data_IF_894581126081
#
_entry.id   IF_894581126081
#
_cell.length_a   1.000
_cell.length_b   1.000
_cell.length_c   1.000
_cell.angle_alpha   90.00
_cell.angle_beta   90.00
_cell.angle_gamma   90.00
#
_symmetry.space_group_name_H-M   'P 1'
#
loop_
_entity.id
_entity.type
_entity.pdbx_description
1 polymer ?
#
# COMPACT_ATOMS: atom_id res chain seq x y z
N UNK A 1 -3.68 -10.19 20.36
CA UNK A 1 -3.47 -9.64 19.39
C UNK A 1 -2.34 -9.51 18.76
N UNK A 2 -1.48 -10.80 18.31
CA UNK A 2 -0.15 -10.80 17.68
C UNK A 2 -0.30 -11.58 16.05
N UNK A 3 -1.18 -12.44 15.64
CA UNK A 3 -1.85 -13.06 14.67
C UNK A 3 -1.88 -12.55 13.70
N UNK A 4 -1.94 -11.54 13.25
CA UNK A 4 -2.13 -10.47 11.96
C UNK A 4 -0.57 -10.03 11.66
N UNK A 5 0.51 -9.77 12.37
CA UNK A 5 1.52 -9.52 11.90
C UNK A 5 2.38 -10.46 11.24
N UNK A 6 2.32 -11.43 12.28
CA UNK A 6 3.18 -12.76 11.32
C UNK A 6 3.11 -13.39 9.61
N UNK A 7 1.83 -13.44 9.56
CA UNK A 7 1.51 -13.67 8.00
C UNK A 7 1.31 -12.37 7.21
N UNK A 8 1.62 -11.32 7.55
CA UNK A 8 1.25 -9.93 6.94
C UNK A 8 0.56 -10.00 5.69
N UNK A 9 0.24 -8.45 5.11
CA UNK A 9 -1.30 -8.49 4.40
C UNK A 9 -1.05 -9.15 3.13
N UNK A 10 -2.21 -10.55 3.26
CA UNK A 10 -2.48 -11.62 2.09
C UNK A 10 -2.89 -10.47 1.01
N UNK A 11 -2.01 -10.86 0.34
CA UNK A 11 -2.39 -10.15 -1.44
C UNK A 11 -3.11 -11.41 -2.07
N UNK A 12 -4.96 -10.76 -2.07
CA UNK A 12 -5.55 -11.77 -2.78
C UNK A 12 -5.65 -11.53 -4.16
N UNK A 13 -5.01 -12.62 -4.99
CA UNK A 13 -4.68 -12.71 -6.05
C UNK A 13 -6.24 -12.90 -6.93
N UNK A 14 -5.79 -12.65 -8.24
CA UNK A 14 -7.42 -12.66 -8.74
C UNK A 14 -8.65 -11.74 -8.44
N UNK A 15 -7.71 -10.68 -7.86
CA UNK A 15 -9.21 -9.30 -7.44
C UNK A 15 -9.73 -8.56 -8.38
N UNK A 16 -10.92 -8.69 -8.87
CA UNK A 16 -11.30 -7.72 -9.83
C UNK A 16 -11.39 -6.35 -9.60
N UNK A 17 -10.38 -5.49 -9.25
CA UNK A 17 -10.61 -3.85 -8.92
C UNK A 17 -11.54 -3.31 -9.89
N UNK A 18 -12.62 -3.06 -8.89
CA UNK A 18 -13.47 -2.06 -9.54
C UNK A 18 -13.06 -0.72 -9.89
N UNK A 19 -13.84 -0.33 -11.09
CA UNK A 19 -13.18 0.70 -11.65
C UNK A 19 -13.96 1.97 -10.93
N UNK A 20 -13.07 3.37 -10.83
CA UNK A 20 -13.86 4.42 -10.43
C UNK A 20 -14.34 5.13 -11.27
N UNK A 21 -15.07 5.88 -11.18
CA UNK A 21 -16.49 6.82 -11.46
C UNK A 21 -15.97 7.62 -12.71
N UNK A 22 -14.07 7.42 -13.15
CA UNK A 22 -13.19 8.04 -13.96
C UNK A 22 -12.53 6.75 -15.22
N UNK A 23 -13.27 5.47 -15.08
CA UNK A 23 -12.73 4.19 -15.65
C UNK A 23 -11.40 3.50 -15.16
N UNK A 24 -10.79 4.38 -14.24
CA UNK A 24 -9.81 3.99 -13.78
C UNK A 24 -9.84 2.78 -12.48
N UNK A 25 -8.68 2.32 -12.51
CA UNK A 25 -8.92 1.07 -11.46
C UNK A 25 -7.67 1.04 -11.01
N UNK A 26 -7.40 0.27 -9.63
CA UNK A 26 -6.07 -0.29 -9.15
C UNK A 26 -5.72 -0.87 -10.23
N UNK A 27 -4.15 -0.70 -10.53
CA UNK A 27 -3.16 -1.50 -11.34
C UNK A 27 -2.37 -2.21 -10.31
N UNK A 28 -2.58 -4.01 -10.93
CA UNK A 28 -1.29 -5.11 -9.61
C UNK A 28 0.10 -4.11 -10.13
N UNK A 29 0.64 -3.61 -11.06
CA UNK A 29 2.14 -3.05 -11.20
C UNK A 29 2.36 -2.12 -9.97
N UNK A 30 1.51 -1.73 -9.08
CA UNK A 30 1.65 -0.72 -7.77
C UNK A 30 2.30 -1.21 -7.01
N UNK A 31 1.96 -2.89 -7.06
CA UNK A 31 2.86 -3.67 -6.22
C UNK A 31 4.38 -4.05 -5.99
N UNK A 32 4.55 -3.35 -7.13
CA UNK A 32 5.81 -3.31 -7.93
C UNK A 32 6.65 -1.64 -7.55
N UNK A 33 7.86 -1.96 -7.79
CA UNK A 33 8.54 -0.76 -8.02
C UNK A 33 9.75 -1.18 -8.19
N UNK A 34 10.31 -0.30 -9.76
CA UNK A 34 11.39 -0.44 -10.14
C UNK A 34 12.41 0.52 -9.69
N UNK A 35 14.00 -0.31 -9.15
CA UNK A 35 14.87 0.19 -8.71
C UNK A 35 15.60 1.04 -9.85
N UNK A 36 16.64 1.65 -9.30
CA UNK A 36 17.92 2.31 -10.41
C UNK A 36 18.07 1.51 -11.00
N UNK A 37 18.49 0.57 -10.51
CA UNK A 37 19.08 -1.36 -11.06
C UNK A 37 18.96 -1.87 -11.73
N UNK A 38 17.79 -1.18 -12.60
CA UNK A 38 16.76 -2.19 -13.36
C UNK A 38 15.72 -3.08 -12.28
N UNK A 39 16.25 -3.88 -10.77
CA UNK A 39 15.10 -4.64 -10.14
C UNK A 39 13.95 -3.98 -10.20
N UNK A 40 12.76 -5.13 -10.48
CA UNK A 40 11.77 -5.20 -9.82
C UNK A 40 11.56 -6.08 -8.46
N UNK A 41 11.42 -5.25 -7.38
CA UNK A 41 10.81 -5.40 -5.86
C UNK A 41 9.70 -4.90 -5.39
N UNK A 42 9.13 -6.13 -4.84
CA UNK A 42 7.76 -6.12 -4.24
C UNK A 42 7.80 -5.13 -3.28
N UNK A 43 6.40 -4.65 -3.24
CA UNK A 43 6.19 -4.18 -1.83
C UNK A 43 5.39 -4.89 -1.32
N UNK A 44 5.56 -5.39 -0.02
CA UNK A 44 5.02 -6.35 0.89
C UNK A 44 4.26 -5.23 1.75
N UNK A 45 4.60 -4.29 2.18
CA UNK A 45 3.11 -3.74 2.47
C UNK A 45 2.17 -2.92 2.55
N UNK A 46 2.30 -2.90 1.02
CA UNK A 46 1.13 -2.41 0.31
C UNK A 46 -0.05 -2.90 0.29
N UNK A 47 -1.61 -2.89 0.99
CA UNK A 47 -2.59 -3.77 0.86
C UNK A 47 -3.61 -2.85 -0.05
N UNK A 48 -4.24 -3.59 -0.69
CA UNK A 48 -6.00 -3.21 -1.17
C UNK A 48 -6.60 -3.86 -0.52
N UNK A 49 -7.70 -2.56 -0.32
CA UNK A 49 -9.35 -2.62 0.20
C UNK A 49 -9.95 -3.25 -0.58
N UNK A 50 -10.74 -3.97 -0.92
CA UNK A 50 -11.87 -3.98 -2.04
C UNK A 50 -13.28 -3.06 -1.22
N UNK A 51 -13.10 -3.10 -0.13
CA UNK A 51 -14.42 -2.91 0.89
C UNK A 51 -14.63 -0.97 0.64
N UNK A 52 -13.22 -0.76 0.42
CA UNK A 52 -13.13 1.02 0.61
C UNK A 52 -12.32 1.45 -0.65
N UNK A 53 -12.55 0.35 -1.67
CA UNK A 53 -11.98 0.75 -2.86
C UNK A 53 -10.55 1.83 -2.47
N UNK A 54 -9.56 1.34 -1.80
CA UNK A 54 -8.48 1.78 -1.49
C UNK A 54 -7.30 0.87 -0.69
N UNK A 55 -6.04 1.75 -0.98
CA UNK A 55 -5.02 1.11 -0.65
C UNK A 55 -4.54 1.90 0.99
N UNK A 56 -3.78 0.82 1.47
CA UNK A 56 -3.16 1.30 2.91
C UNK A 56 -1.87 0.67 2.86
N UNK A 57 -1.09 1.12 3.70
CA UNK A 57 0.00 0.87 3.96
C UNK A 57 -0.29 -0.32 5.52
N UNK A 58 0.17 -1.64 5.69
CA UNK A 58 -0.13 -1.85 6.53
C UNK A 58 0.31 -1.64 7.67
N UNK A 59 1.86 -1.69 8.20
CA UNK A 59 2.84 -1.16 9.09
C UNK A 59 2.34 0.03 9.71
N UNK A 60 2.01 0.98 8.77
CA UNK A 60 1.77 2.01 9.36
C UNK A 60 0.18 2.15 9.79
N UNK A 61 -0.41 1.73 9.53
CA UNK A 61 -2.24 1.54 9.79
C UNK A 61 -1.68 0.69 10.93
N UNK A 62 -1.36 -0.40 11.56
CA UNK A 62 -1.37 -1.02 12.73
C UNK A 62 -0.37 -0.41 13.74
N UNK A 63 0.87 0.31 13.85
CA UNK A 63 1.14 1.33 14.35
C UNK A 63 0.93 2.69 14.82
N UNK A 64 -0.27 2.94 13.84
CA UNK A 64 -0.70 4.07 13.60
C UNK A 64 0.28 5.65 14.42
N UNK A 65 0.97 5.28 13.26
CA UNK A 65 2.56 6.01 13.39
C UNK A 65 2.05 7.02 12.81
N UNK A 66 1.23 7.53 11.78
CA UNK A 66 1.26 8.74 11.34
C UNK A 66 -0.72 8.85 10.74
N UNK A 67 -1.35 10.18 10.79
CA UNK A 67 -2.60 10.48 10.25
C UNK A 67 -2.49 10.71 8.36
N UNK A 68 -1.77 10.39 8.25
CA UNK A 68 -1.42 10.19 6.21
C UNK A 68 -2.69 9.26 6.01
N UNK A 69 -3.35 9.81 5.10
CA UNK A 69 -4.27 8.83 4.42
C UNK A 69 -4.31 7.36 3.79
N UNK A 70 -3.10 7.30 3.74
CA UNK A 70 -2.63 5.69 3.56
C UNK A 70 -2.69 4.88 4.60
N UNK A 71 -2.54 5.59 5.78
CA UNK A 71 -2.51 4.77 7.25
C UNK A 71 -3.86 4.55 8.14
N UNK A 72 -5.32 5.98 7.36
CA UNK A 72 -6.04 5.74 8.35
C UNK A 72 -7.64 5.66 7.22
N UNK A 73 -7.82 6.71 6.27
CA UNK A 73 -8.74 6.58 5.16
C UNK A 73 -8.38 5.16 4.17
N UNK A 74 -7.08 5.05 3.46
CA UNK A 74 -6.71 5.02 2.30
C UNK A 74 -6.53 5.51 1.22
N UNK A 75 -5.98 5.10 0.60
CA UNK A 75 -5.66 6.11 -0.75
C UNK A 75 -6.28 5.52 -2.05
N UNK A 76 -7.00 6.21 -2.64
CA UNK A 76 -8.08 5.78 -4.10
C UNK A 76 -7.14 6.55 -5.01
N UNK A 77 -6.78 7.41 -4.87
CA UNK A 77 -6.32 8.61 -6.30
C UNK A 77 -5.41 7.56 -7.10
N UNK A 78 -5.73 6.68 -8.03
CA UNK A 78 -5.25 5.72 -8.70
C UNK A 78 -4.23 6.62 -9.61
N UNK A 79 -4.24 7.80 -10.03
CA UNK A 79 -3.67 8.49 -11.43
C UNK A 79 -2.23 9.04 -10.65
N UNK A 80 -2.26 9.35 -9.02
CA UNK A 80 -1.29 10.12 -8.44
C UNK A 80 -0.56 8.44 -7.76
N UNK A 81 -1.11 7.69 -7.57
CA UNK A 81 -0.44 6.08 -6.82
C UNK A 81 1.35 6.24 -7.31
N UNK A 82 1.00 5.96 -8.36
CA UNK A 82 2.62 5.56 -8.67
C UNK A 82 3.35 6.58 -8.00
N UNK A 83 3.43 7.85 -8.24
CA UNK A 83 3.93 9.12 -7.35
C UNK A 83 4.06 8.84 -5.88
N UNK A 84 2.74 9.25 -4.78
CA UNK A 84 2.79 9.23 -3.89
C UNK A 84 3.05 7.80 -2.68
N UNK A 85 3.44 6.14 -3.81
CA UNK A 85 4.21 5.62 -2.86
C UNK A 85 5.53 5.58 -2.89
N UNK A 86 6.59 5.79 -3.90
CA UNK A 86 7.69 5.94 -3.44
C UNK A 86 8.15 7.26 -2.50
N UNK A 87 6.91 8.18 -2.54
CA UNK A 87 7.18 9.66 -1.54
C UNK A 87 6.94 9.14 -0.26
N UNK A 88 6.16 8.08 0.18
CA UNK A 88 5.54 7.66 1.43
C UNK A 88 6.87 6.51 2.09
N UNK A 89 7.66 5.97 1.03
CA UNK A 89 8.29 4.88 1.04
C UNK A 89 9.30 5.47 1.81
N UNK A 90 9.30 6.56 1.12
CA UNK A 90 10.80 7.79 2.31
C UNK A 90 10.63 8.39 3.27
N UNK A 91 9.73 8.21 3.76
CA UNK A 91 9.22 8.99 4.83
C UNK A 91 9.26 8.33 6.32
N UNK A 92 9.77 8.88 6.99
CA UNK A 92 10.80 8.44 8.23
C UNK A 92 9.71 7.58 9.38
N UNK A 93 8.05 7.70 9.11
CA UNK A 93 7.43 7.28 9.57
C UNK A 93 7.30 5.76 9.31
N UNK A 94 6.83 5.68 8.18
CA UNK A 94 7.03 4.19 7.43
C UNK A 94 8.23 3.50 7.44
N UNK A 95 9.03 4.24 7.45
CA UNK A 95 10.60 3.63 7.64
C UNK A 95 10.62 2.89 9.17
N UNK A 96 10.14 4.02 10.15
CA UNK A 96 9.98 3.65 11.79
C UNK A 96 9.04 2.40 11.75
N UNK A 97 7.52 2.16 11.19
CA UNK A 97 6.68 1.03 11.24
C UNK A 97 7.25 0.17 10.74
N UNK A 98 7.89 0.23 9.25
CA UNK A 98 8.30 -1.02 8.80
C UNK A 98 9.59 -1.76 9.85
N UNK A 99 10.45 -1.36 10.24
CA UNK A 99 11.40 -1.75 11.31
C UNK A 99 10.28 -2.43 12.72
N UNK A 100 9.01 -1.73 12.90
CA UNK A 100 8.80 -2.27 13.73
C UNK A 100 7.74 -3.67 13.47
N UNK A 101 7.30 -3.51 12.48
CA UNK A 101 6.73 -4.95 11.57
C UNK A 101 7.79 -6.46 11.23
#
# INVERSE_FOLDING_TARGET
RALILEKGPVKIKGLEYPKDIRGRKYAENNYYKRLSNSEIVNRPWLVYSKCKDAVFCFPCKIFNSCNFKIATMGINDWKNLSHILPQHEKAQHHIESMHKW
#
